data_IF_775116592655
#
_entry.id   IF_775116592655
#
_cell.length_a   1.000
_cell.length_b   1.000
_cell.length_c   1.000
_cell.angle_alpha   90.00
_cell.angle_beta   90.00
_cell.angle_gamma   90.00
#
_symmetry.space_group_name_H-M   'P 1'
#
loop_
_entity.id
_entity.type
_entity.pdbx_description
1 polymer ?
#
# COMPACT_ATOMS: atom_id res chain seq x y z
N UNK A 1 9.61 -9.27 2.66
CA UNK A 1 10.06 -8.44 1.69
C UNK A 1 10.52 -7.22 2.30
N UNK A 2 11.56 -6.55 1.64
CA UNK A 2 11.76 -5.07 2.19
C UNK A 2 11.43 -3.88 1.80
N UNK A 3 10.27 -4.23 0.84
CA UNK A 3 8.82 -3.02 0.64
C UNK A 3 8.11 -3.11 1.43
N UNK A 4 7.38 -4.00 1.67
CA UNK A 4 6.80 -4.64 2.67
C UNK A 4 6.79 -4.45 4.11
N UNK A 5 8.37 -4.43 4.36
CA UNK A 5 8.18 -3.59 6.04
C UNK A 5 8.04 -2.16 5.99
N UNK A 6 8.73 -1.71 4.62
CA UNK A 6 8.71 -0.04 5.07
C UNK A 6 7.66 0.40 4.90
N UNK A 7 6.36 0.03 4.25
CA UNK A 7 5.49 0.29 3.97
C UNK A 7 4.56 0.30 5.36
N UNK A 8 4.50 -1.25 6.25
CA UNK A 8 4.29 -1.37 7.60
C UNK A 8 4.41 -0.14 8.24
N UNK A 9 6.12 -0.16 8.47
CA UNK A 9 6.45 0.97 9.15
C UNK A 9 6.20 1.98 9.01
N UNK A 10 5.79 2.77 8.12
CA UNK A 10 4.95 3.62 7.77
C UNK A 10 3.62 4.18 7.87
N UNK A 11 2.54 2.89 8.09
CA UNK A 11 1.60 2.79 8.59
C UNK A 11 1.11 2.68 9.72
N UNK A 12 2.33 2.13 10.46
CA UNK A 12 2.41 2.29 11.90
C UNK A 12 2.10 3.25 12.90
N UNK A 13 3.19 4.41 11.87
CA UNK A 13 2.94 5.87 12.30
C UNK A 13 2.03 6.78 11.83
N UNK A 14 1.59 6.29 10.37
CA UNK A 14 0.71 7.39 9.70
C UNK A 14 -0.49 7.08 10.39
N UNK A 15 -0.57 5.75 10.30
CA UNK A 15 -2.34 4.94 9.98
C UNK A 15 -2.20 3.67 11.00
N UNK A 16 -2.15 4.16 12.57
CA UNK A 16 -2.35 3.11 13.30
C UNK A 16 -3.71 1.95 12.89
N UNK A 17 -3.04 0.62 13.31
CA UNK A 17 -4.17 -0.42 13.36
C UNK A 17 -4.58 -0.62 12.05
N UNK A 18 -3.51 -0.13 10.83
CA UNK A 18 -3.75 -0.85 9.70
C UNK A 18 -2.52 -2.05 9.29
N UNK A 19 -2.96 -2.57 8.48
CA UNK A 19 -2.47 -3.90 7.76
C UNK A 19 -1.81 -3.62 6.72
N UNK A 20 -0.39 -4.06 6.02
CA UNK A 20 -0.01 -3.93 4.38
C UNK A 20 -0.32 -5.55 4.43
N UNK A 21 -0.96 -5.48 2.80
CA UNK A 21 -0.93 -6.71 2.54
C UNK A 21 0.85 -7.18 1.20
N UNK A 22 0.18 -8.13 0.28
CA UNK A 22 0.80 -8.33 -0.41
C UNK A 22 1.57 -6.97 -1.33
N UNK A 23 2.89 -7.44 -2.43
CA UNK A 23 3.43 -6.19 -2.69
C UNK A 23 3.90 -6.88 -4.43
N UNK A 24 2.78 -5.80 -5.04
CA UNK A 24 2.61 -5.95 -6.41
C UNK A 24 4.02 -5.23 -7.14
N UNK A 25 4.94 -6.00 -7.43
CA UNK A 25 5.50 -5.10 -8.59
C UNK A 25 4.97 -4.11 -9.94
N UNK A 26 5.47 -3.12 -9.97
CA UNK A 26 4.90 -1.80 -11.17
C UNK A 26 6.05 -0.84 -11.26
N UNK A 27 6.67 -1.25 -12.50
CA UNK A 27 7.59 -0.40 -13.15
C UNK A 27 8.87 0.13 -11.98
N UNK A 28 9.44 -0.15 -10.95
CA UNK A 28 10.55 0.27 -9.99
C UNK A 28 9.58 0.71 -8.60
N UNK A 29 8.24 0.42 -8.53
CA UNK A 29 7.44 0.39 -7.76
C UNK A 29 6.93 -0.65 -7.11
N UNK A 30 6.52 -0.67 -5.92
CA UNK A 30 6.24 -1.95 -5.09
C UNK A 30 4.80 -1.36 -4.72
N UNK A 31 3.70 -1.65 -5.34
CA UNK A 31 2.06 -1.38 -4.88
C UNK A 31 1.50 -2.21 -4.06
N UNK A 32 1.18 -1.57 -2.56
CA UNK A 32 0.58 -2.76 -1.94
C UNK A 32 -0.83 -2.15 -1.11
N UNK A 33 -1.80 -3.00 -1.06
CA UNK A 33 -3.13 -2.61 -0.44
C UNK A 33 -2.64 -2.84 1.01
N UNK A 34 -3.27 -1.71 1.41
CA UNK A 34 -3.75 -1.83 2.93
C UNK A 34 -5.28 -1.69 3.43
N UNK A 35 -4.95 -2.58 4.76
CA UNK A 35 -6.12 -3.46 5.12
C UNK A 35 -6.45 -2.54 6.65
N UNK A 36 -7.67 -2.64 7.13
CA UNK A 36 -7.97 -2.80 8.59
C UNK A 36 -9.08 -3.15 8.69
N UNK A 37 -9.29 -4.00 9.34
CA UNK A 37 -9.95 -5.07 10.30
C UNK A 37 -10.76 -5.81 8.81
N UNK A 38 -9.83 -6.32 8.08
CA UNK A 38 -9.70 -7.28 7.47
C UNK A 38 -10.42 -6.88 5.87
N UNK A 39 -10.20 -5.44 6.01
CA UNK A 39 -11.34 -4.77 4.69
C UNK A 39 -9.90 -3.70 3.99
N UNK A 40 -10.33 -4.08 2.61
CA UNK A 40 -9.22 -3.12 2.04
C UNK A 40 -9.96 -1.46 2.41
N UNK A 41 -8.87 -1.06 3.33
CA UNK A 41 -8.80 1.01 3.03
C UNK A 41 -8.21 1.58 2.73
N UNK A 42 -6.85 1.11 1.95
CA UNK A 42 -6.78 2.10 0.75
C UNK A 42 -5.65 1.16 0.59
N UNK A 43 -4.96 1.95 -0.23
CA UNK A 43 -3.54 1.28 -1.19
C UNK A 43 -2.38 2.34 -0.99
N UNK A 44 -0.72 1.84 -1.35
CA UNK A 44 0.49 2.93 -1.12
C UNK A 44 1.03 1.95 -2.01
N UNK A 45 2.04 3.10 -2.48
CA UNK A 45 3.61 2.70 -3.24
C UNK A 45 4.56 2.62 -2.53
N UNK A 46 5.05 1.78 -2.87
CA UNK A 46 6.99 1.82 -2.29
C UNK A 46 7.82 2.02 -3.24
N UNK A 47 8.71 3.20 -3.74
CA UNK A 47 9.95 3.36 -4.49
C UNK A 47 10.79 1.94 -4.69
N UNK A 48 11.29 1.47 -5.36
CA UNK A 48 12.05 0.29 -5.27
C UNK A 48 13.72 0.21 -5.16
N UNK A 49 14.01 1.66 -5.60
CA UNK A 49 15.53 2.01 -5.46
C UNK A 49 15.49 2.56 -4.15
N UNK A 50 14.54 3.58 -3.75
CA UNK A 50 14.92 4.90 -2.53
C UNK A 50 14.27 4.27 -1.40
N UNK A 51 12.91 3.41 -1.12
CA UNK A 51 12.08 3.20 -0.04
C UNK A 51 11.15 4.43 0.12
N UNK A 52 11.38 5.24 -0.86
CA UNK A 52 9.94 6.22 -0.94
C UNK A 52 8.80 5.70 -0.73
N UNK A 53 8.07 6.31 0.52
CA UNK A 53 6.35 5.66 0.53
C UNK A 53 5.29 6.44 0.08
N UNK A 54 4.26 6.37 -1.16
CA UNK A 54 3.07 7.56 -1.89
C UNK A 54 2.07 6.49 -1.10
N UNK A 55 1.33 7.22 -0.15
CA UNK A 55 -0.16 6.77 0.43
C UNK A 55 -1.41 7.66 -0.64
N UNK A 56 -1.85 6.09 -1.07
CA UNK A 56 -2.80 6.53 -2.13
C UNK A 56 -4.28 7.27 -1.50
N UNK A 57 -4.40 8.38 -1.42
CA UNK A 57 -5.63 9.42 -0.69
C UNK A 57 -7.08 9.27 -1.44
N UNK A 58 -7.64 8.10 -1.89
CA UNK A 58 -8.78 8.15 -2.37
C UNK A 58 -9.90 8.94 -1.28
N UNK A 59 -11.04 10.06 -2.48
CA UNK A 59 -11.98 10.74 -2.17
C UNK A 59 -13.38 9.93 -2.53
N UNK A 60 -13.27 9.15 -1.81
CA UNK A 60 -14.60 8.28 -1.77
C UNK A 60 -14.14 6.61 -1.20
N UNK A 61 -15.55 5.69 -1.43
CA UNK A 61 -15.32 4.97 -0.80
C UNK A 61 -14.49 3.42 -1.93
N UNK A 62 -13.66 2.70 -1.44
CA UNK A 62 -13.07 1.79 -2.65
C UNK A 62 -14.18 0.82 -3.16
N UNK A 63 -13.78 1.04 -4.38
CA UNK A 63 -14.74 0.30 -5.54
C UNK A 63 -14.48 -1.14 -5.79
N UNK A 64 -13.06 -1.46 -6.28
CA UNK A 64 -12.61 -2.22 -6.83
C UNK A 64 -11.08 -2.01 -7.79
N UNK A 65 -10.24 -2.93 -7.42
CA UNK A 65 -9.18 -2.80 -8.11
C UNK A 65 -9.15 -3.71 -9.67
N UNK A 66 -9.04 -2.93 -10.54
CA UNK A 66 -9.06 -3.62 -11.99
C UNK A 66 -7.32 -4.07 -12.56
N UNK A 67 -7.03 -5.06 -12.69
CA UNK A 67 -6.18 -5.19 -13.71
C UNK A 67 -6.22 -5.73 -14.97
N UNK A 68 -5.80 -4.75 -15.68
CA UNK A 68 -6.20 -5.32 -16.95
C UNK A 68 -4.94 -5.45 -17.89
N UNK A 69 -5.14 -7.02 -18.54
CA UNK A 69 -4.00 -7.63 -19.24
C UNK A 69 -4.00 -6.84 -20.48
#
# INVERSE_FOLDING_TARGET
MQAIEIAQKYLDAAQPGTEVGDADAFYGYYTLEVSKDGKIYGMLSVNANTGAVWYHNWHGTFVKILEVK
#
